data_IF_967940103386
#
_entry.id   IF_967940103386
#
_cell.length_a   1.000
_cell.length_b   1.000
_cell.length_c   1.000
_cell.angle_alpha   90.00
_cell.angle_beta   90.00
_cell.angle_gamma   90.00
#
_symmetry.space_group_name_H-M   'P 1'
#
loop_
_entity.id
_entity.type
_entity.pdbx_description
1 polymer ?
#
# COMPACT_ATOMS: atom_id res chain seq x y z
N UNK A 1 1.67 17.50 -12.94
CA UNK A 1 2.21 15.83 -12.52
C UNK A 1 1.93 14.84 -14.09
N UNK A 2 2.82 14.18 -14.68
CA UNK A 2 2.57 13.63 -15.71
C UNK A 2 1.85 12.19 -15.39
N UNK A 3 1.07 11.67 -15.66
CA UNK A 3 0.50 10.62 -15.51
C UNK A 3 1.02 9.35 -16.70
N UNK A 4 2.15 8.83 -15.97
CA UNK A 4 3.06 8.27 -17.03
C UNK A 4 3.49 7.00 -16.45
N UNK A 5 2.81 5.74 -16.14
CA UNK A 5 3.56 4.78 -15.85
C UNK A 5 5.08 4.42 -15.65
N UNK A 6 4.77 4.43 -17.52
CA UNK A 6 5.93 4.15 -17.61
C UNK A 6 7.10 5.01 -17.33
N UNK A 7 6.56 6.46 -17.38
CA UNK A 7 8.20 7.23 -16.99
C UNK A 7 8.24 7.30 -15.59
N UNK A 8 7.58 6.62 -14.61
CA UNK A 8 7.97 6.56 -13.76
C UNK A 8 8.59 4.74 -13.37
N UNK A 9 8.28 4.19 -13.63
CA UNK A 9 9.33 2.86 -14.38
C UNK A 9 10.96 3.36 -14.58
N UNK A 10 10.53 4.29 -15.65
CA UNK A 10 11.55 4.83 -16.03
C UNK A 10 12.79 5.47 -14.99
N UNK A 11 12.24 6.43 -14.19
CA UNK A 11 12.63 6.64 -13.22
C UNK A 11 13.42 5.94 -12.25
N UNK A 12 12.40 5.01 -12.20
CA UNK A 12 12.90 3.71 -10.56
C UNK A 12 13.89 2.87 -11.26
N UNK A 13 14.26 2.82 -12.57
CA UNK A 13 15.10 1.79 -12.94
C UNK A 13 16.34 2.55 -13.51
N UNK A 14 16.36 4.16 -13.68
CA UNK A 14 17.56 4.81 -13.50
C UNK A 14 18.50 5.17 -12.01
N UNK A 15 17.56 5.16 -11.63
CA UNK A 15 18.43 5.07 -9.81
C UNK A 15 19.58 3.92 -9.73
N UNK A 16 18.84 2.58 -10.56
CA UNK A 16 19.91 1.60 -10.17
C UNK A 16 19.93 1.20 -8.63
N UNK A 17 19.09 1.13 -7.86
CA UNK A 17 18.91 1.47 -6.58
C UNK A 17 18.23 -0.26 -6.15
N UNK A 18 17.90 -1.27 -6.31
CA UNK A 18 17.35 -2.41 -5.73
C UNK A 18 16.52 -3.02 -5.36
N UNK A 19 17.97 -2.33 -4.07
CA UNK A 19 17.75 -3.13 -2.63
C UNK A 19 16.89 -1.61 -1.85
N UNK A 20 16.61 -0.58 -2.69
CA UNK A 20 15.77 0.50 -1.87
C UNK A 20 14.36 0.47 -2.54
N UNK A 21 14.19 -0.51 -3.43
CA UNK A 21 12.45 -0.33 -3.57
C UNK A 21 11.63 -0.46 -2.81
N UNK A 22 12.14 -1.91 -1.73
CA UNK A 22 10.75 -1.78 -0.72
C UNK A 22 10.48 -0.70 0.27
N UNK A 23 11.79 -0.15 0.03
CA UNK A 23 11.71 0.85 1.16
C UNK A 23 11.08 2.53 -0.04
N UNK A 24 11.10 2.78 -0.71
CA UNK A 24 10.74 3.51 -2.00
C UNK A 24 9.13 3.32 -2.21
N UNK A 25 8.51 2.17 -1.89
CA UNK A 25 7.52 1.81 -2.11
C UNK A 25 6.71 2.43 -0.52
N UNK A 26 7.31 2.44 0.55
CA UNK A 26 7.12 2.40 1.84
C UNK A 26 6.74 4.30 2.00
N UNK A 27 8.28 4.89 1.31
CA UNK A 27 8.14 6.51 1.24
C UNK A 27 6.74 6.57 0.59
N UNK A 28 6.61 5.97 -0.57
CA UNK A 28 5.50 6.67 -1.38
C UNK A 28 3.80 6.38 -0.77
N UNK A 29 3.59 5.25 -0.09
CA UNK A 29 2.63 4.87 1.03
C UNK A 29 2.32 6.15 1.88
N UNK A 30 3.19 6.31 2.48
CA UNK A 30 3.36 6.60 4.03
C UNK A 30 3.34 8.72 3.12
N UNK A 31 3.85 9.04 2.55
CA UNK A 31 3.88 10.30 1.61
C UNK A 31 2.18 10.38 1.05
N UNK A 32 1.85 9.86 1.21
CA UNK A 32 0.33 9.22 0.14
C UNK A 32 -0.71 9.95 0.87
N UNK A 33 -0.77 10.00 2.53
CA UNK A 33 -1.63 9.94 3.61
C UNK A 33 -1.67 11.38 3.95
N UNK A 34 -1.01 12.32 3.29
CA UNK A 34 -1.49 13.71 3.15
C UNK A 34 -1.52 14.19 1.90
N UNK A 35 -1.65 13.27 0.93
CA UNK A 35 -2.49 13.56 -0.66
C UNK A 35 -3.61 13.44 -0.94
N UNK A 36 -4.36 14.17 -1.34
CA UNK A 36 -5.49 14.05 -2.40
C UNK A 36 -6.01 12.77 -2.49
N UNK A 37 -7.51 12.66 -2.66
CA UNK A 37 -8.00 11.15 -3.03
C UNK A 37 -7.62 10.81 -4.55
N UNK A 38 -7.53 11.82 -5.21
CA UNK A 38 -6.74 11.51 -6.95
C UNK A 38 -5.32 10.78 -7.03
N UNK A 39 -4.22 11.78 -5.96
CA UNK A 39 -3.19 10.71 -6.08
C UNK A 39 -2.76 10.23 -5.59
N UNK A 40 -3.61 9.84 -4.23
CA UNK A 40 -3.56 7.94 -3.54
C UNK A 40 -4.18 7.25 -4.72
N UNK A 41 -4.96 7.68 -5.57
CA UNK A 41 -5.58 6.38 -6.60
C UNK A 41 -4.50 6.60 -7.79
N UNK A 42 -3.67 7.58 -7.53
CA UNK A 42 -2.72 7.36 -9.08
C UNK A 42 -2.02 6.15 -8.48
N UNK A 43 -1.25 6.60 -7.12
CA UNK A 43 -0.25 5.41 -6.16
C UNK A 43 -0.54 4.33 -6.02
N UNK A 44 -1.53 3.94 -5.49
CA UNK A 44 -2.29 2.57 -6.21
C UNK A 44 -2.10 1.71 -7.78
N UNK A 45 -2.77 2.70 -8.43
CA UNK A 45 -2.06 2.11 -9.89
C UNK A 45 -1.29 1.76 -10.34
N UNK A 46 -0.22 3.01 -9.81
CA UNK A 46 1.18 2.48 -10.58
C UNK A 46 1.94 1.65 -9.79
N UNK A 47 0.96 1.13 -8.09
CA UNK A 47 2.00 0.08 -7.52
C UNK A 47 1.58 -1.65 -7.64
N UNK A 48 0.40 -1.27 -8.74
CA UNK A 48 -0.66 -2.47 -9.62
C UNK A 48 0.47 -2.64 -10.84
N UNK A 49 0.60 -1.58 -11.71
CA UNK A 49 1.39 -1.29 -13.33
C UNK A 49 2.75 -1.76 -12.03
N UNK A 50 4.01 -1.82 -11.60
CA UNK A 50 4.58 -2.19 -11.38
C UNK A 50 5.14 -3.62 -10.57
N UNK A 51 4.25 -3.87 -10.29
CA UNK A 51 4.27 -5.30 -9.70
C UNK A 51 3.99 -6.14 -10.96
N UNK A 52 2.69 -6.14 -11.04
CA UNK A 52 2.10 -6.79 -12.70
C UNK A 52 2.60 -6.53 -13.98
N UNK A 53 3.10 -5.39 -14.47
CA UNK A 53 3.82 -5.55 -15.71
C UNK A 53 5.55 -4.99 -15.14
N UNK A 54 6.15 -4.44 -14.44
CA UNK A 54 7.33 -4.32 -14.58
C UNK A 54 8.12 -5.32 -13.29
N UNK A 55 7.87 -6.84 -13.19
CA UNK A 55 8.16 -7.34 -12.16
C UNK A 55 9.45 -7.67 -11.73
N UNK A 56 10.43 -7.46 -12.06
CA UNK A 56 12.13 -6.74 -12.54
C UNK A 56 12.11 -5.76 -11.82
N UNK A 57 11.63 -4.56 -11.62
CA UNK A 57 11.89 -3.13 -10.96
C UNK A 57 10.72 -3.53 -9.57
N UNK A 58 9.81 -3.72 -9.62
CA UNK A 58 9.07 -3.86 -8.46
C UNK A 58 8.70 -5.50 -8.10
N UNK A 59 9.50 -6.34 -7.21
CA UNK A 59 8.66 -7.93 -7.07
C UNK A 59 7.76 -7.58 -5.72
N UNK A 60 7.12 -8.42 -5.98
CA UNK A 60 5.86 -9.43 -4.80
C UNK A 60 6.50 -8.70 -3.68
N UNK A 61 7.96 -9.64 -3.22
CA UNK A 61 8.41 -9.20 -1.84
C UNK A 61 8.33 -8.10 -1.57
N UNK A 62 8.80 -7.01 -3.01
CA UNK A 62 9.88 -6.08 -1.95
C UNK A 62 8.20 -4.54 -2.11
N UNK A 63 6.94 -5.24 -2.90
CA UNK A 63 5.79 -4.78 -2.28
C UNK A 63 5.46 -5.16 -1.23
N UNK A 64 5.30 -6.10 -0.63
CA UNK A 64 4.75 -6.33 0.52
C UNK A 64 5.98 -6.07 1.64
N UNK A 65 7.19 -5.99 1.55
CA UNK A 65 8.04 -5.68 2.30
C UNK A 65 7.91 -3.91 2.43
N UNK A 66 7.39 -3.20 1.71
CA UNK A 66 7.38 -1.63 1.56
C UNK A 66 6.01 -1.40 2.43
N UNK A 67 4.83 -2.28 2.27
CA UNK A 67 3.47 -1.95 2.99
C UNK A 67 4.01 -2.14 4.01
N UNK A 68 4.78 -3.79 4.68
CA UNK A 68 5.22 -3.92 6.18
C UNK A 68 6.01 -2.81 6.83
N UNK A 69 6.92 -2.23 6.10
CA UNK A 69 7.29 -1.28 6.67
C UNK A 69 6.54 0.42 6.98
N UNK A 70 5.61 0.32 5.66
CA UNK A 70 4.58 1.50 6.37
C UNK A 70 3.74 1.23 7.20
N UNK A 71 3.57 -0.12 7.43
CA UNK A 71 2.39 -0.11 8.83
C UNK A 71 3.32 -0.34 9.71
N UNK A 72 4.14 -0.72 10.13
CA UNK A 72 5.19 -0.83 11.44
C UNK A 72 5.48 0.83 12.14
N UNK A 73 5.53 2.10 11.07
CA UNK A 73 5.17 3.37 11.41
C UNK A 73 4.17 4.21 11.42
N UNK A 74 3.15 3.50 10.96
CA UNK A 74 1.39 3.93 11.51
C UNK A 74 1.32 4.36 12.84
N UNK A 75 1.81 3.85 13.37
CA UNK A 75 1.30 4.63 15.32
C UNK A 75 2.11 5.98 15.33
N UNK A 76 3.33 6.26 15.31
CA UNK A 76 4.33 7.19 14.91
C UNK A 76 3.11 8.19 13.96
N UNK A 77 2.70 7.45 12.87
CA UNK A 77 2.15 8.36 11.44
C UNK A 77 0.82 9.34 11.65
N UNK A 78 -0.20 8.39 12.88
CA UNK A 78 -1.40 8.61 13.23
C UNK A 78 -1.28 10.17 13.71
N UNK A 79 0.01 10.69 14.52
CA UNK A 79 -0.06 11.89 14.79
C UNK A 79 -0.51 13.06 14.26
N UNK A 80 0.26 12.33 13.11
CA UNK A 80 0.03 14.17 12.09
C UNK A 80 -1.12 13.33 10.95
N UNK A 81 -1.32 12.24 10.82
CA UNK A 81 -2.46 11.99 9.79
C UNK A 81 -3.18 10.92 10.26
N UNK A 82 -4.26 11.51 11.07
CA UNK A 82 -5.09 10.44 11.72
C UNK A 82 -5.95 9.46 10.93
N UNK A 83 -6.18 9.64 9.80
CA UNK A 83 -6.60 8.79 8.53
C UNK A 83 -5.96 7.85 7.96
N UNK A 84 -4.59 7.93 8.38
CA UNK A 84 -3.57 7.09 7.68
C UNK A 84 -3.64 4.94 7.69
N UNK A 85 -4.73 4.94 8.70
CA UNK A 85 -4.77 3.55 8.57
C UNK A 85 -5.98 3.40 7.46
N UNK A 86 -7.40 3.95 7.47
CA UNK A 86 -7.96 4.51 6.47
C UNK A 86 -7.33 4.11 5.01
N UNK A 87 -6.54 5.31 4.68
CA UNK A 87 -5.85 5.17 3.25
C UNK A 87 -4.67 4.37 2.86
N UNK A 88 -4.31 3.62 3.90
CA UNK A 88 -3.48 2.13 3.30
C UNK A 88 -4.09 1.27 3.64
N UNK A 89 -5.20 1.25 4.58
CA UNK A 89 -6.71 0.05 3.98
C UNK A 89 -7.05 0.00 2.90
N UNK A 90 -7.11 1.68 2.21
CA UNK A 90 -7.67 1.61 0.60
C UNK A 90 -6.85 1.12 -0.21
N UNK A 91 -5.38 1.38 -0.36
CA UNK A 91 -4.42 1.08 -1.06
C UNK A 91 -4.25 -0.39 -0.99
N UNK A 92 -4.06 -1.14 -0.06
CA UNK A 92 -4.38 -2.36 -0.11
C UNK A 92 -5.01 -3.32 -0.68
N UNK A 93 -6.98 -2.78 -0.28
CA UNK A 93 -8.18 -3.15 -0.72
C UNK A 93 -7.81 -3.00 -2.58
N UNK A 94 -7.62 -1.99 -3.28
CA UNK A 94 -7.02 -1.85 -4.37
C UNK A 94 -5.85 -3.10 -4.91
N UNK A 95 -5.29 -3.29 -4.18
CA UNK A 95 -4.11 -4.07 -4.88
C UNK A 95 -4.88 -5.98 -4.55
N UNK A 96 -5.66 -6.13 -3.54
CA UNK A 96 -6.85 -6.89 -3.90
C UNK A 96 -7.59 -7.36 -4.32
N UNK A 97 -7.87 -6.12 -4.45
CA UNK A 97 -9.02 -6.43 -6.08
C UNK A 97 -8.49 -6.52 -7.42
N UNK A 98 -7.31 -5.70 -7.28
CA UNK A 98 -6.70 -5.88 -8.62
C UNK A 98 -5.62 -7.36 -8.53
N UNK A 99 -5.65 -8.30 -7.92
CA UNK A 99 -5.29 -9.46 -7.60
C UNK A 99 -4.01 -9.75 -7.32
N UNK A 100 -3.63 -8.76 -6.92
CA UNK A 100 -2.23 -8.28 -6.87
C UNK A 100 -1.39 -9.39 -5.26
N UNK A 101 -2.32 -9.08 -4.65
CA UNK A 101 -2.42 -9.46 -3.13
C UNK A 101 -3.46 -9.96 -2.66
N UNK A 102 -3.62 -11.11 -2.18
CA UNK A 102 -4.41 -12.07 -1.60
C UNK A 102 -4.86 -11.46 -0.03
N UNK A 103 -6.37 -11.47 0.63
CA UNK A 103 -6.61 -11.40 1.61
C UNK A 103 -5.79 -11.84 2.96
N UNK A 104 -5.04 -12.86 2.29
CA UNK A 104 -4.53 -13.72 3.52
C UNK A 104 -2.94 -13.06 4.11
N UNK A 105 -2.68 -12.69 2.76
CA UNK A 105 -0.69 -11.97 3.08
C UNK A 105 -1.20 -10.26 3.31
N UNK A 106 -2.58 -10.06 2.71
CA UNK A 106 -2.99 -8.51 3.54
C UNK A 106 -3.17 -8.83 5.46
N UNK A 107 -3.43 -9.64 5.87
CA UNK A 107 -4.24 -10.27 7.05
C UNK A 107 -2.95 -10.43 7.63
N UNK A 108 -2.00 -10.96 7.18
CA UNK A 108 0.05 -11.23 7.68
C UNK A 108 0.39 -9.89 7.77
N UNK A 109 0.55 -8.99 6.78
CA UNK A 109 1.25 -7.90 7.02
C UNK A 109 0.67 -6.64 7.79
N UNK A 110 -0.53 -6.66 8.00
CA UNK A 110 -1.17 -5.87 9.01
C UNK A 110 -1.14 -6.26 10.37
N UNK A 111 -1.23 -7.75 10.91
CA UNK A 111 -0.82 -8.55 12.10
C UNK A 111 0.85 -7.72 12.20
N UNK A 112 1.53 -7.71 11.34
CA UNK A 112 3.33 -7.51 11.29
C UNK A 112 3.70 -8.63 12.64
N UNK A 113 5.15 -9.01 12.64
CA UNK A 113 5.56 -9.60 13.83
C UNK A 113 5.67 -10.28 14.85
N UNK A 114 5.30 -9.04 15.56
CA UNK A 114 4.93 -8.37 16.83
C UNK A 114 3.79 -8.51 17.28
N UNK A 115 2.74 -8.33 16.43
CA UNK A 115 1.32 -7.98 16.90
C UNK A 115 0.45 -6.68 17.51
N UNK A 116 1.83 -5.96 17.03
CA UNK A 116 1.59 -4.34 17.97
C UNK A 116 0.37 -3.56 17.36
N UNK A 117 0.41 -4.00 16.06
CA UNK A 117 -1.35 -2.99 15.44
C UNK A 117 -2.01 -3.05 16.07
N UNK A 118 -2.93 -4.65 16.62
CA UNK A 118 -3.53 -5.39 16.98
C UNK A 118 -3.51 -4.65 18.66
N UNK A 119 -2.67 -4.86 19.09
CA UNK A 119 -2.71 -4.29 20.60
C UNK A 119 -3.12 -2.98 20.50
N UNK A 120 -2.74 -2.27 19.80
CA UNK A 120 -3.12 -0.72 19.84
C UNK A 120 -4.57 -0.26 19.00
N UNK A 121 -5.00 -1.06 18.55
CA UNK A 121 -6.48 -1.50 17.45
C UNK A 121 -5.87 -0.51 16.31
N UNK A 122 -5.30 0.00 15.60
CA UNK A 122 -4.80 0.53 14.55
C UNK A 122 -5.35 -0.79 13.36
N UNK A 123 -4.57 -2.12 13.76
CA UNK A 123 -4.79 -3.02 12.64
C UNK A 123 -6.19 -3.60 12.50
N UNK A 124 -7.24 -2.94 13.18
CA UNK A 124 -8.54 -3.11 12.99
C UNK A 124 -9.24 -2.11 12.23
N UNK A 125 -8.73 -0.91 12.54
CA UNK A 125 -9.02 -0.47 11.57
C UNK A 125 -8.11 -0.03 9.97
N UNK A 126 -7.47 -0.50 9.93
CA UNK A 126 -6.62 -1.33 8.31
C UNK A 126 -7.55 -2.14 7.71
N UNK A 127 -7.81 -2.83 8.28
CA UNK A 127 -8.72 -4.15 7.94
C UNK A 127 -9.95 -4.21 7.71
N UNK A 128 -10.76 -3.39 8.66
CA UNK A 128 -11.85 -2.68 8.50
C UNK A 128 -11.79 -1.64 6.94
N UNK A 129 -11.00 -1.12 6.83
CA UNK A 129 -10.89 -0.22 5.58
C UNK A 129 -10.44 -1.20 4.36
N UNK A 130 -9.82 -1.98 4.17
CA UNK A 130 -9.72 -3.23 3.42
C UNK A 130 -10.76 -4.01 2.80
N UNK A 131 -11.08 -4.41 4.20
CA UNK A 131 -12.53 -5.11 3.65
C UNK A 131 -13.89 -4.72 3.01
N UNK A 132 -13.87 -3.14 3.63
CA UNK A 132 -15.05 -2.37 3.68
C UNK A 132 -14.64 -1.98 1.88
N UNK A 133 -13.36 -2.01 1.36
CA UNK A 133 -13.51 -1.58 -0.02
C UNK A 133 -13.67 -2.85 -1.29
N UNK A 134 -12.74 -3.66 -0.68
CA UNK A 134 -13.17 -4.77 -1.09
C UNK A 134 -14.26 -5.28 -1.32
N UNK A 135 -15.47 -5.32 -0.33
CA UNK A 135 -16.71 -5.47 -0.66
C UNK A 135 -17.81 -4.40 -1.59
N UNK A 136 -17.23 -3.59 -1.26
CA UNK A 136 -18.12 -2.50 -2.01
C UNK A 136 -17.69 -2.83 -3.56
N UNK A 137 -16.10 -2.65 -3.82
CA UNK A 137 -15.97 -2.92 -5.62
C UNK A 137 -16.42 -4.66 -6.09
N UNK A 138 -16.74 -5.61 -5.18
CA UNK A 138 -17.32 -6.89 -5.23
C UNK A 138 -19.06 -6.39 -5.55
N UNK A 139 -19.52 -5.47 -5.39
CA UNK A 139 -20.92 -5.32 -5.50
C UNK A 139 -21.66 -5.90 -4.47
N UNK A 140 -21.14 -6.49 -3.09
CA UNK A 140 -22.05 -7.08 -2.24
C UNK A 140 -22.21 -5.61 -1.14
N UNK A 141 -23.73 -5.17 -1.91
CA UNK A 141 -24.47 -4.38 -0.80
C UNK A 141 -24.90 -5.29 0.52
N UNK A 142 -24.93 -4.47 1.36
CA UNK A 142 -25.82 -4.98 2.49
C UNK A 142 -27.32 -5.29 2.60
#
# INVERSE_FOLDING_TARGET
SVRDEDEAALCMDELKAPWFHSNMVSQWVTDSFDRNNVERDLLAKLLIYLCDKKPNLLSHEQLLMGLEISLSSLEDTVVDAPRAPEFIGVIIGKLVVAEILSLAESARIIKGETGHLLEIGLALDVITSVLEFVRREKGEVA
#
